data_IF_003581055973
#
_entry.id   IF_003581055973
#
_cell.length_a   1.000
_cell.length_b   1.000
_cell.length_c   1.000
_cell.angle_alpha   90.00
_cell.angle_beta   90.00
_cell.angle_gamma   90.00
#
_symmetry.space_group_name_H-M   'P 1'
#
loop_
_entity.id
_entity.type
_entity.pdbx_description
1 polymer ?
#
# COMPACT_ATOMS: atom_id res chain seq x y z
N UNK A 1 8.41 -0.91 -0.42
CA UNK A 1 8.45 -2.47 0.06
C UNK A 1 9.21 -2.84 0.84
N UNK A 2 10.48 -2.92 0.57
CA UNK A 2 11.83 -3.33 1.36
C UNK A 2 11.31 -2.69 2.63
N UNK A 3 11.71 -1.69 3.52
CA UNK A 3 11.05 -1.63 4.76
C UNK A 3 10.12 -2.19 5.84
N UNK A 4 9.09 -2.31 4.64
CA UNK A 4 7.84 -2.96 5.13
C UNK A 4 7.99 -4.32 5.22
N UNK A 5 8.55 -5.22 4.46
CA UNK A 5 9.09 -6.37 4.17
C UNK A 5 10.13 -6.88 5.63
N UNK A 6 11.35 -5.86 5.73
CA UNK A 6 11.93 -5.75 7.21
C UNK A 6 11.41 -5.74 7.99
N UNK A 7 10.19 -5.40 8.40
CA UNK A 7 9.31 -5.07 9.87
C UNK A 7 8.67 -6.17 9.74
N UNK A 8 7.77 -6.59 8.70
CA UNK A 8 7.27 -8.01 9.13
C UNK A 8 8.23 -9.55 9.41
N UNK A 9 8.81 -9.53 8.78
CA UNK A 9 10.35 -10.27 9.37
C UNK A 9 10.86 -10.56 10.09
N UNK A 10 11.10 -9.10 10.96
CA UNK A 10 11.03 -8.97 12.25
C UNK A 10 10.29 -9.12 13.03
N UNK A 11 8.96 -9.96 13.21
CA UNK A 11 7.81 -10.15 13.40
C UNK A 11 8.04 -11.76 13.40
N UNK A 12 9.00 -12.22 12.66
CA UNK A 12 9.20 -13.71 12.51
C UNK A 12 8.29 -14.25 11.50
N UNK A 13 8.42 -13.50 10.83
CA UNK A 13 7.57 -14.14 9.47
C UNK A 13 8.66 -14.60 8.69
N UNK A 14 8.13 -15.43 8.10
CA UNK A 14 8.92 -16.14 6.72
C UNK A 14 8.82 -15.25 5.62
N UNK A 15 9.81 -15.39 4.87
CA UNK A 15 10.02 -14.23 3.44
C UNK A 15 8.29 -14.69 2.28
N UNK A 16 7.97 -15.86 2.38
CA UNK A 16 6.82 -16.15 1.80
C UNK A 16 5.69 -15.86 2.59
N UNK A 17 5.43 -15.31 3.94
CA UNK A 17 4.30 -15.32 4.83
C UNK A 17 4.40 -13.73 4.67
N UNK A 18 5.68 -12.91 4.49
CA UNK A 18 5.82 -11.62 4.63
C UNK A 18 5.04 -10.88 3.11
N UNK A 19 5.25 -11.92 1.96
CA UNK A 19 5.06 -11.51 0.71
C UNK A 19 2.58 -11.80 1.16
N UNK A 20 2.72 -12.79 1.31
CA UNK A 20 1.18 -13.15 1.15
C UNK A 20 0.79 -12.04 2.02
N UNK A 21 0.95 -11.45 3.24
CA UNK A 21 0.58 -10.64 3.92
C UNK A 21 0.69 -9.39 3.62
N UNK A 22 1.24 -8.80 3.07
CA UNK A 22 1.16 -7.49 2.11
C UNK A 22 0.43 -7.48 0.95
N UNK A 23 0.33 -8.66 0.53
CA UNK A 23 -0.57 -8.83 -0.84
C UNK A 23 -2.31 -8.85 0.47
N UNK A 24 -2.46 -9.32 1.05
CA UNK A 24 -3.30 -9.41 1.77
C UNK A 24 -4.01 -8.41 1.67
N UNK A 25 -3.40 -7.62 3.05
CA UNK A 25 -3.78 -6.12 2.96
C UNK A 25 -3.99 -5.35 1.91
N UNK A 26 -3.63 -5.30 0.68
CA UNK A 26 -3.41 -4.56 -0.38
C UNK A 26 -4.24 -5.11 -0.91
N UNK A 27 -5.14 -6.09 -1.04
CA UNK A 27 -6.63 -6.76 -1.53
C UNK A 27 -7.46 -6.14 -0.58
N UNK A 28 -7.25 -6.16 0.22
CA UNK A 28 -8.56 -5.71 2.00
C UNK A 28 -8.27 -3.84 1.20
N UNK A 29 -7.72 -3.50 1.17
CA UNK A 29 -7.42 -1.83 0.59
C UNK A 29 -8.25 -1.39 -0.72
N UNK A 30 -7.71 -2.26 -1.63
CA UNK A 30 -8.62 -2.16 -3.04
C UNK A 30 -9.82 -2.84 -2.55
N UNK A 31 -10.05 -3.24 -1.79
CA UNK A 31 -12.09 -3.76 -1.44
C UNK A 31 -12.59 -2.74 -1.30
N UNK A 32 -11.82 -1.53 -0.09
CA UNK A 32 -11.96 -0.41 0.30
C UNK A 32 -12.30 0.67 -0.66
N UNK A 33 -11.58 0.84 -1.72
CA UNK A 33 -11.42 2.19 -2.66
C UNK A 33 -11.87 1.66 -3.99
N UNK A 34 -12.29 2.93 -4.48
CA UNK A 34 -12.40 2.96 -5.77
C UNK A 34 -11.58 2.14 -6.58
N UNK A 35 -12.27 1.92 -7.78
CA UNK A 35 -11.32 1.16 -9.16
C UNK A 35 -10.50 2.17 -9.49
N UNK A 36 -10.71 3.18 -9.44
CA UNK A 36 -9.81 4.69 -9.98
C UNK A 36 -8.52 4.64 -9.43
N UNK A 37 -8.37 4.05 -8.31
CA UNK A 37 -6.62 4.12 -6.92
C UNK A 37 -6.54 2.62 -7.24
N UNK A 38 -7.22 1.76 -7.94
CA UNK A 38 -6.42 -0.21 -7.93
C UNK A 38 -5.10 0.00 -8.35
N UNK A 39 -4.77 1.01 -9.58
CA UNK A 39 -3.37 1.03 -10.12
C UNK A 39 -2.62 1.32 -9.53
N UNK A 40 -2.80 2.66 -8.31
CA UNK A 40 -1.44 2.80 -7.70
C UNK A 40 -1.67 2.16 -6.48
N UNK A 41 -1.97 1.26 -6.13
CA UNK A 41 -2.02 0.21 -5.07
C UNK A 41 -1.09 -0.91 -5.57
N UNK A 42 -1.44 -1.33 -7.22
CA UNK A 42 -0.64 -2.62 -7.86
C UNK A 42 0.99 -1.82 -7.77
N UNK A 43 1.20 -0.22 -8.39
CA UNK A 43 2.28 0.60 -8.25
C UNK A 43 3.49 0.41 -7.28
N UNK A 44 2.57 0.61 -6.09
CA UNK A 44 2.96 0.74 -4.90
C UNK A 44 3.75 -0.53 -4.86
N UNK A 45 3.25 -1.65 -4.54
CA UNK A 45 3.05 -3.24 -4.56
C UNK A 45 3.98 -3.90 -5.07
N UNK A 46 4.39 -2.99 -6.82
CA UNK A 46 5.37 -3.45 -7.62
C UNK A 46 6.71 -3.32 -7.65
N UNK A 47 7.01 -2.30 -5.59
CA UNK A 47 8.03 -1.40 -5.26
C UNK A 47 8.20 -0.11 -6.44
N UNK A 48 7.33 0.55 -6.85
CA UNK A 48 7.70 1.99 -7.57
C UNK A 48 7.34 2.39 -6.89
N UNK A 49 7.85 3.55 -6.44
CA UNK A 49 7.07 4.40 -6.24
C UNK A 49 6.19 5.41 -6.79
N UNK A 50 4.80 5.28 -7.21
CA UNK A 50 4.24 6.91 -7.52
C UNK A 50 4.84 7.77 -6.84
N UNK A 51 4.12 8.40 -7.84
CA UNK A 51 4.04 10.03 -6.99
C UNK A 51 3.21 9.75 -5.56
N UNK A 52 3.81 9.41 -4.78
CA UNK A 52 2.99 9.51 -3.34
C UNK A 52 2.85 11.11 -2.77
N UNK A 53 3.81 11.75 -2.94
CA UNK A 53 3.49 13.53 -3.01
C UNK A 53 1.53 14.11 -3.59
N UNK A 54 1.62 13.53 -4.65
CA UNK A 54 0.31 13.98 -5.55
C UNK A 54 -0.92 13.78 -4.47
N UNK A 55 -0.83 12.25 -4.83
CA UNK A 55 -1.74 11.48 -4.06
C UNK A 55 -1.74 12.12 -3.00
N UNK A 56 -0.99 11.72 -1.47
CA UNK A 56 -1.19 12.27 -0.41
C UNK A 56 -1.66 13.73 -0.10
N UNK A 57 -1.50 14.47 -1.02
CA UNK A 57 -1.84 15.59 -1.38
C UNK A 57 -3.65 15.82 -1.55
N UNK A 58 -4.07 15.01 -2.84
CA UNK A 58 -5.13 15.01 -2.77
C UNK A 58 -6.31 14.00 -1.79
N UNK A 59 -5.78 13.57 -1.04
CA UNK A 59 -6.51 12.49 -0.13
C UNK A 59 -6.50 13.05 1.08
N UNK A 60 -5.58 13.85 1.15
CA UNK A 60 -5.08 15.06 2.05
C UNK A 60 -6.11 16.34 2.07
N UNK A 61 -6.18 16.81 0.77
CA UNK A 61 -7.22 17.67 0.55
C UNK A 61 -8.80 17.50 0.70
N UNK A 62 -9.14 16.00 0.57
CA UNK A 62 -10.36 15.00 0.76
C UNK A 62 -10.64 15.71 2.14
N UNK A 63 -9.91 14.72 2.65
CA UNK A 63 -10.08 14.85 4.62
C UNK A 63 -9.73 16.10 5.49
N UNK A 64 -9.11 16.86 4.78
CA UNK A 64 -8.92 18.27 5.45
C UNK A 64 -9.93 19.15 5.17
N UNK A 65 -10.94 19.16 4.40
CA UNK A 65 -12.16 20.40 3.96
C UNK A 65 -13.32 19.65 4.78
N UNK A 66 -13.38 20.58 6.01
CA UNK A 66 -14.32 20.55 6.69
C UNK A 66 -14.81 22.18 6.34
#
# INVERSE_FOLDING_TARGET
>A
MNELKEKLTALGLSEEMTDKAIATVAEFVKSKIPESYHSMIDDVLAGKTPELGGILGSLGGLFGKK
#
